data_IF_744490796113
#
_entry.id   IF_744490796113
#
_cell.length_a   1.000
_cell.length_b   1.000
_cell.length_c   1.000
_cell.angle_alpha   90.00
_cell.angle_beta   90.00
_cell.angle_gamma   90.00
#
_symmetry.space_group_name_H-M   'P 1'
#
loop_
_entity.id
_entity.type
_entity.pdbx_description
1 polymer ?
#
# COMPACT_ATOMS: atom_id res chain seq x y z
N UNK A 1 5.42 -8.12 36.27
CA UNK A 1 5.09 -8.26 34.83
C UNK A 1 5.97 -8.94 33.94
N UNK A 2 5.95 -9.92 33.16
CA UNK A 2 6.50 -10.74 32.94
C UNK A 2 7.58 -10.81 31.16
N UNK A 3 8.62 -10.88 31.36
CA UNK A 3 9.87 -10.79 30.85
C UNK A 3 9.39 -10.91 29.48
N UNK A 4 9.01 -12.29 29.25
CA UNK A 4 8.22 -13.25 28.26
C UNK A 4 7.08 -12.40 28.11
N UNK A 5 6.26 -11.89 28.64
CA UNK A 5 5.05 -10.62 27.75
C UNK A 5 5.57 -9.95 26.89
N UNK A 6 6.42 -9.10 27.42
CA UNK A 6 7.03 -7.84 26.84
C UNK A 6 7.55 -8.45 25.01
N UNK A 7 8.47 -9.56 25.01
CA UNK A 7 9.13 -10.09 24.31
C UNK A 7 7.59 -10.49 22.86
N UNK A 8 6.92 -10.85 23.60
CA UNK A 8 5.94 -11.22 22.75
C UNK A 8 4.83 -10.35 21.95
N UNK A 9 4.80 -9.44 22.90
CA UNK A 9 3.92 -7.80 22.40
C UNK A 9 4.75 -7.01 21.74
N UNK A 10 6.20 -6.99 21.57
CA UNK A 10 7.36 -6.05 20.96
C UNK A 10 7.02 -7.17 19.40
N UNK A 11 7.33 -8.54 19.94
CA UNK A 11 7.35 -9.48 18.16
C UNK A 11 5.58 -8.84 17.38
N UNK A 12 4.85 -8.76 18.00
CA UNK A 12 3.66 -8.90 17.40
C UNK A 12 3.49 -7.52 16.48
N UNK A 13 4.02 -6.53 16.89
CA UNK A 13 4.42 -5.28 16.52
C UNK A 13 5.17 -4.83 15.63
N UNK A 14 6.16 -5.89 15.57
CA UNK A 14 7.25 -5.94 14.59
C UNK A 14 6.74 -6.23 13.33
N UNK A 15 5.93 -7.55 13.34
CA UNK A 15 5.30 -8.23 12.58
C UNK A 15 4.38 -7.34 11.78
N UNK A 16 3.34 -6.54 12.70
CA UNK A 16 2.14 -6.01 12.41
C UNK A 16 2.64 -4.92 11.39
N UNK A 17 4.17 -3.91 11.62
CA UNK A 17 4.78 -2.93 11.13
C UNK A 17 5.16 -3.28 9.29
N UNK A 18 5.49 -4.57 9.72
CA UNK A 18 6.06 -5.27 8.36
C UNK A 18 5.29 -5.44 7.38
N UNK A 19 3.96 -6.09 7.38
CA UNK A 19 2.95 -6.35 7.19
C UNK A 19 2.25 -5.19 6.39
N UNK A 20 2.17 -3.80 7.40
CA UNK A 20 1.48 -2.67 6.76
C UNK A 20 2.48 -1.99 5.68
N UNK A 21 4.38 -2.17 6.04
CA UNK A 21 5.32 -2.08 4.78
C UNK A 21 5.29 -2.26 3.41
N UNK A 22 4.72 -3.47 3.75
CA UNK A 22 4.67 -4.24 2.21
C UNK A 22 3.07 -4.10 1.82
N UNK A 23 1.82 -4.26 2.53
CA UNK A 23 0.90 -3.34 1.64
C UNK A 23 1.12 -2.31 1.12
N UNK A 24 1.84 -1.50 1.88
CA UNK A 24 2.50 0.31 1.07
C UNK A 24 2.92 0.15 -0.06
N UNK A 25 4.00 -0.83 -0.14
CA UNK A 25 4.95 -1.79 -1.06
C UNK A 25 4.02 -1.84 -2.64
N UNK A 26 2.78 -3.33 -2.10
CA UNK A 26 2.49 -3.17 -3.29
C UNK A 26 1.33 -2.08 -3.52
N UNK A 27 0.80 -1.18 -2.85
CA UNK A 27 0.18 -0.15 -3.65
C UNK A 27 1.16 0.37 -4.37
N UNK A 28 2.32 1.04 -3.90
CA UNK A 28 3.13 1.73 -4.79
C UNK A 28 3.24 1.12 -5.73
N UNK A 29 3.62 -0.20 -6.09
CA UNK A 29 4.16 -0.62 -7.15
C UNK A 29 3.34 -0.96 -8.11
N UNK A 30 1.75 -1.12 -8.11
CA UNK A 30 0.55 -1.05 -8.65
C UNK A 30 0.77 0.48 -9.27
N UNK A 31 0.42 0.92 -8.55
CA UNK A 31 0.48 2.68 -9.12
C UNK A 31 1.34 2.54 -10.13
N UNK A 32 2.66 2.46 -10.06
CA UNK A 32 3.85 2.59 -11.12
C UNK A 32 3.27 1.82 -12.38
N UNK A 33 2.88 0.06 -12.16
CA UNK A 33 2.31 -0.54 -13.19
C UNK A 33 1.56 -0.03 -14.28
N UNK A 34 0.73 0.92 -13.80
CA UNK A 34 -0.17 1.95 -14.18
C UNK A 34 -0.01 3.30 -14.56
N UNK A 35 1.38 3.70 -14.14
CA UNK A 35 1.81 5.22 -14.30
C UNK A 35 1.30 6.06 -13.67
N UNK A 36 0.69 5.90 -12.69
CA UNK A 36 0.17 6.42 -11.51
C UNK A 36 1.33 7.35 -10.74
N UNK A 37 0.88 8.71 -9.67
CA UNK A 37 1.72 9.02 -8.76
C UNK A 37 1.26 8.35 -7.60
N UNK A 38 2.02 7.59 -6.77
CA UNK A 38 1.65 6.66 -5.78
C UNK A 38 1.33 7.66 -4.58
N UNK A 39 2.42 9.07 -4.82
CA UNK A 39 2.31 10.14 -3.57
C UNK A 39 0.72 10.76 -3.64
N UNK A 40 0.67 11.41 -4.88
CA UNK A 40 -0.15 11.97 -5.08
C UNK A 40 -1.66 11.25 -4.73
N UNK A 41 -1.69 9.67 -5.59
CA UNK A 41 -2.83 8.82 -5.22
C UNK A 41 -3.03 8.47 -3.48
N UNK A 42 -1.96 8.27 -2.48
CA UNK A 42 -1.93 8.26 -1.56
C UNK A 42 -2.70 9.47 -0.38
N UNK A 43 -1.85 10.54 -1.24
CA UNK A 43 -2.89 11.91 -0.20
C UNK A 43 -3.85 12.58 -0.68
N UNK A 44 -5.08 11.87 -1.53
CA UNK A 44 -6.16 11.68 -1.70
C UNK A 44 -7.03 10.97 -0.87
N UNK A 45 -6.99 9.98 -0.33
CA UNK A 45 -6.79 8.87 0.62
C UNK A 45 -6.85 9.91 2.33
N UNK A 46 -5.76 10.45 2.53
CA UNK A 46 -5.03 10.81 3.71
C UNK A 46 -4.84 12.50 3.44
N UNK A 47 -5.57 13.19 3.45
CA UNK A 47 -5.25 14.73 3.24
C UNK A 47 -4.51 15.41 3.90
N UNK A 48 -4.73 14.77 5.37
CA UNK A 48 -4.22 15.56 6.27
C UNK A 48 -2.90 15.09 7.13
N UNK A 49 -2.62 13.41 6.53
CA UNK A 49 -1.16 12.69 6.74
C UNK A 49 -0.49 13.44 5.85
N UNK A 50 0.26 14.30 6.31
CA UNK A 50 1.78 15.15 5.89
C UNK A 50 2.34 14.29 4.83
N UNK A 51 3.57 14.22 4.98
CA UNK A 51 4.75 13.68 4.87
C UNK A 51 4.74 12.40 5.20
N UNK A 52 4.58 10.99 5.05
CA UNK A 52 4.28 9.73 5.42
C UNK A 52 5.25 9.05 4.80
N UNK A 53 6.48 8.99 6.15
CA UNK A 53 7.82 8.40 6.11
C UNK A 53 7.43 6.91 5.37
N UNK A 54 6.30 5.92 5.94
CA UNK A 54 6.33 4.36 5.44
C UNK A 54 6.25 4.47 3.90
N UNK A 55 5.08 5.67 3.73
CA UNK A 55 4.95 5.68 2.32
C UNK A 55 6.38 6.08 1.69
N UNK A 56 7.62 7.04 1.46
CA UNK A 56 8.71 7.12 1.07
C UNK A 56 9.38 6.07 1.04
N UNK A 57 9.53 5.37 2.70
CA UNK A 57 10.36 3.98 2.30
C UNK A 57 10.06 3.44 1.58
N UNK A 58 8.34 2.59 1.16
CA UNK A 58 8.42 1.92 0.24
C UNK A 58 8.40 2.83 -1.23
N UNK A 59 8.83 3.61 -1.34
CA UNK A 59 8.89 4.43 -3.05
C UNK A 59 9.91 3.73 -3.12
N UNK A 60 11.61 3.95 -2.32
CA UNK A 60 12.66 3.83 -2.51
C UNK A 60 12.89 2.05 -2.80
N UNK A 61 11.70 1.28 -2.22
CA UNK A 61 12.19 -0.17 -2.71
C UNK A 61 11.01 -0.72 -3.74
N UNK A 62 10.56 0.10 -4.66
CA UNK A 62 9.93 0.10 -5.88
C UNK A 62 10.91 -0.40 -7.00
N UNK A 63 10.25 -0.81 -8.18
CA UNK A 63 11.52 -1.21 -9.41
C UNK A 63 10.01 -0.32 -10.47
N UNK A 64 11.25 -0.44 -11.58
CA UNK A 64 10.41 0.07 -12.70
C UNK A 64 9.52 -0.79 -13.00
N UNK A 65 8.41 -0.24 -14.37
CA UNK A 65 7.18 -1.18 -14.95
C UNK A 65 8.07 -2.41 -15.44
N UNK A 66 8.67 -1.91 -16.11
CA UNK A 66 9.44 -3.11 -17.12
C UNK A 66 10.75 -4.09 -16.49
N UNK A 67 10.27 -3.99 -14.89
CA UNK A 67 11.70 -4.57 -13.99
C UNK A 67 10.25 -5.66 -12.78
N UNK A 68 9.09 -4.80 -12.45
CA UNK A 68 7.97 -5.44 -11.87
C UNK A 68 7.42 -6.05 -12.84
N UNK A 69 6.63 -7.57 -12.46
CA UNK A 69 5.31 -8.10 -12.63
C UNK A 69 4.22 -7.13 -12.19
N UNK A 70 3.29 -7.22 -13.32
CA UNK A 70 1.63 -6.42 -13.13
C UNK A 70 1.36 -7.37 -11.92
N UNK A 71 0.90 -6.14 -11.17
CA UNK A 71 -0.32 -6.60 -9.98
C UNK A 71 -1.44 -5.86 -10.44
N UNK A 72 -2.61 -7.51 -10.31
CA UNK A 72 -4.04 -7.22 -10.72
C UNK A 72 -4.95 -6.08 -9.79
N UNK A 73 -5.26 -5.18 -10.20
CA UNK A 73 -6.70 -4.77 -9.30
C UNK A 73 -7.18 -5.46 -8.40
N UNK A 74 -7.58 -6.42 -8.71
CA UNK A 74 -8.34 -7.75 -7.37
C UNK A 74 -7.31 -7.82 -6.64
N UNK A 75 -6.04 -7.45 -7.01
CA UNK A 75 -5.17 -7.98 -5.63
C UNK A 75 -4.92 -7.21 -4.94
N UNK A 76 -4.40 -6.03 -5.87
CA UNK A 76 -4.64 -4.91 -4.58
C UNK A 76 -5.73 -4.78 -3.67
N UNK A 77 -6.81 -4.54 -4.44
CA UNK A 77 -7.95 -4.45 -3.51
C UNK A 77 -8.32 -5.12 -2.31
N UNK A 78 -7.61 -6.34 -2.38
CA UNK A 78 -7.81 -7.35 -1.77
C UNK A 78 -7.02 -7.13 -0.70
N UNK A 79 -5.99 -6.58 -1.11
CA UNK A 79 -4.70 -6.58 -0.13
C UNK A 79 -5.30 -5.55 1.07
N UNK A 80 -5.45 -4.17 0.15
CA UNK A 80 -5.91 -3.29 1.12
C UNK A 80 -7.20 -3.47 1.98
N UNK A 81 -8.29 -4.20 1.48
CA UNK A 81 -9.71 -5.06 2.18
C UNK A 81 -8.84 -5.47 3.73
N UNK A 82 -7.70 -6.73 3.16
CA UNK A 82 -6.91 -7.19 4.54
C UNK A 82 -6.40 -6.65 5.43
N UNK A 83 -6.10 -5.48 4.72
CA UNK A 83 -5.38 -4.17 6.40
C UNK A 83 -6.38 -3.28 6.74
N UNK A 84 -7.63 -3.47 6.77
CA UNK A 84 -9.12 -2.34 6.35
C UNK A 84 -8.23 -0.87 6.05
N UNK A 85 -7.84 -0.76 5.22
CA UNK A 85 -7.54 0.53 4.62
C UNK A 85 -8.34 1.03 3.22
N UNK A 86 -9.53 1.16 3.92
CA UNK A 86 -10.76 1.38 3.16
C UNK A 86 -10.70 2.80 2.43
N UNK A 87 -10.35 3.67 2.26
CA UNK A 87 -9.95 4.69 2.06
C UNK A 87 -9.19 4.99 1.03
N UNK A 88 -7.79 4.19 1.33
CA UNK A 88 -7.24 3.70 -0.06
C UNK A 88 -8.16 3.30 -0.92
N UNK A 89 -8.54 1.52 -0.89
CA UNK A 89 -9.11 1.01 -1.63
C UNK A 89 -10.26 1.55 -2.40
N UNK A 90 -11.29 2.69 -1.85
CA UNK A 90 -12.25 3.94 -2.25
C UNK A 90 -11.27 4.74 -3.49
N UNK A 91 -10.42 5.59 -3.13
CA UNK A 91 -9.19 6.00 -4.03
C UNK A 91 -8.75 5.15 -5.23
N UNK A 92 -8.48 4.01 -5.19
CA UNK A 92 -7.91 3.15 -5.82
C UNK A 92 -8.45 2.46 -6.69
N UNK A 93 -10.07 2.66 -6.45
CA UNK A 93 -11.49 2.25 -7.04
C UNK A 93 -12.11 3.39 -8.27
N UNK A 94 -11.67 4.26 -8.14
CA UNK A 94 -11.90 5.65 -8.67
C UNK A 94 -11.20 5.74 -9.85
N UNK A 95 -9.91 5.57 -9.59
CA UNK A 95 -8.49 5.07 -10.70
C UNK A 95 -9.24 3.63 -11.59
N UNK A 96 -9.11 2.94 -10.87
CA UNK A 96 -10.01 1.50 -12.36
C UNK A 96 -10.97 1.97 -13.23
N UNK A 97 -11.57 2.49 -12.29
CA UNK A 97 -13.01 2.92 -12.66
C UNK A 97 -13.10 4.52 -13.97
N UNK A 98 -11.73 4.95 -14.21
CA UNK A 98 -11.60 6.19 -14.91
C UNK A 98 -10.88 5.44 -16.23
N UNK A 99 -10.65 3.78 -16.16
CA UNK A 99 -10.19 3.32 -17.48
C UNK A 99 -10.52 2.80 -18.53
N UNK A 100 -10.30 2.81 -19.46
CA UNK A 100 -11.36 2.24 -20.44
C UNK A 100 -11.11 0.76 -20.07
N UNK A 101 -12.81 0.34 -20.07
CA UNK A 101 -12.78 -1.19 -19.59
C UNK A 101 -12.15 -2.16 -20.95
N UNK A 102 -11.30 -3.07 -20.57
CA UNK A 102 -10.44 -4.32 -21.15
C UNK A 102 -11.60 -5.06 -22.20
N UNK A 103 -11.09 -4.79 -22.87
CA UNK A 103 -11.78 -5.10 -24.21
C UNK A 103 -11.08 -6.74 -24.16
#
# INVERSE_FOLDING_TARGET
>A
MNRNQQEMEQRIIENYQRDERMMILIFAQWCINHGLDPAGLYAQAYPQQGNNTELQQALELTVSKEEAGEIPDDTLLGVLSMFGNEELAFVVTEEIAKRPPRK
#
